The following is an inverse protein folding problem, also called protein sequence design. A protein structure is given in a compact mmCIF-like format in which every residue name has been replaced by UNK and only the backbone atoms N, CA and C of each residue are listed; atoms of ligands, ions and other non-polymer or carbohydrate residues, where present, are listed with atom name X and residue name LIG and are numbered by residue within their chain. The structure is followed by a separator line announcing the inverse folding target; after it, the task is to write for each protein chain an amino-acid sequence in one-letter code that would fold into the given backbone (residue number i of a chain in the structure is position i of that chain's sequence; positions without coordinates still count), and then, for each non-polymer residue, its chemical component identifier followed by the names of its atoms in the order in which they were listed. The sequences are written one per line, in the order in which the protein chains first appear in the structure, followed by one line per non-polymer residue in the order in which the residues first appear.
data_IF_715596697710
#
_entry.id   IF_715596697710
#
_cell.length_a   1.000
_cell.length_b   1.000
_cell.length_c   1.000
_cell.angle_alpha   90.00
_cell.angle_beta   90.00
_cell.angle_gamma   90.00
#
_symmetry.space_group_name_H-M   'P 1'
#
loop_
_entity.id
_entity.type
_entity.pdbx_description
1 polymer ?
#
# COMPACT_ATOMS: atom_id res chain seq x y z
N UNK A 1 20.97 -48.14 -19.57
CA UNK A 1 21.26 -46.22 -19.00
C UNK A 1 22.30 -45.95 -18.72
N UNK A 2 22.59 -44.80 -19.43
CA UNK A 2 23.83 -43.82 -19.94
C UNK A 2 23.87 -42.99 -18.53
N UNK A 3 25.42 -42.56 -18.38
CA UNK A 3 25.77 -41.98 -17.23
C UNK A 3 25.18 -40.56 -17.17
N UNK A 4 24.94 -40.30 -18.44
CA UNK A 4 24.21 -38.58 -18.12
C UNK A 4 23.10 -38.50 -17.57
N UNK A 5 21.98 -39.58 -18.14
CA UNK A 5 20.74 -39.74 -18.12
C UNK A 5 20.01 -39.92 -16.31
N UNK A 6 21.10 -40.56 -15.99
CA UNK A 6 21.20 -40.56 -14.10
C UNK A 6 21.05 -39.33 -13.64
N UNK A 7 21.88 -38.76 -14.41
CA UNK A 7 22.64 -37.16 -13.46
C UNK A 7 21.46 -36.41 -13.68
N UNK A 8 20.92 -36.45 -14.79
CA UNK A 8 19.57 -35.50 -14.66
C UNK A 8 18.48 -36.09 -14.15
N UNK A 9 18.52 -37.15 -14.07
CA UNK A 9 17.16 -37.36 -13.44
C UNK A 9 17.27 -37.47 -11.68
N UNK A 10 18.51 -37.66 -11.50
CA UNK A 10 19.25 -36.89 -9.93
C UNK A 10 18.87 -35.67 -9.72
N UNK A 11 19.41 -34.60 -10.13
CA UNK A 11 19.27 -33.14 -10.74
C UNK A 11 17.57 -32.72 -10.19
N UNK A 12 16.69 -33.29 -11.27
CA UNK A 12 15.60 -32.99 -11.13
C UNK A 12 14.80 -33.78 -10.19
N UNK A 13 14.78 -34.50 -9.39
CA UNK A 13 14.35 -35.05 -8.04
C UNK A 13 15.06 -33.75 -7.09
N UNK A 14 16.41 -33.72 -6.79
CA UNK A 14 16.90 -32.50 -5.91
C UNK A 14 15.84 -30.95 -6.23
N UNK A 15 15.59 -30.67 -7.20
CA UNK A 15 15.09 -29.52 -7.59
C UNK A 15 13.36 -29.50 -6.95
N UNK A 16 13.25 -30.76 -7.50
CA UNK A 16 11.44 -30.79 -6.99
C UNK A 16 11.38 -30.95 -5.38
N UNK A 17 12.38 -31.39 -4.67
CA UNK A 17 12.24 -31.66 -3.24
C UNK A 17 12.88 -30.46 -2.51
N UNK A 18 13.49 -29.24 -3.31
CA UNK A 18 13.96 -27.64 -2.96
C UNK A 18 13.06 -26.99 -3.23
N UNK A 19 12.19 -26.98 -4.30
CA UNK A 19 10.86 -26.34 -4.96
C UNK A 19 9.53 -26.43 -4.67
N UNK A 20 9.60 -27.83 -4.48
CA UNK A 20 8.06 -28.32 -4.92
C UNK A 20 7.18 -28.46 -3.30
N UNK A 21 8.05 -28.25 -2.31
CA UNK A 21 7.60 -28.20 -0.44
C UNK A 21 8.25 -26.31 -0.70
N UNK A 22 8.54 -25.40 -1.43
CA UNK A 22 8.41 -24.46 -0.59
C UNK A 22 6.80 -23.93 -0.02
N UNK A 23 6.73 -23.40 0.64
CA UNK A 23 6.09 -22.83 1.55
C UNK A 23 5.16 -21.66 0.62
N UNK A 24 3.78 -22.19 0.81
CA UNK A 24 3.22 -21.08 0.15
C UNK A 24 3.24 -19.76 0.95
N UNK A 25 4.20 -18.66 -0.03
CA UNK A 25 4.24 -17.41 -0.20
C UNK A 25 2.68 -16.69 0.21
N UNK A 26 1.86 -17.11 1.45
CA UNK A 26 1.18 -16.61 1.96
C UNK A 26 1.09 -15.33 1.27
N UNK A 27 0.73 -14.32 0.18
CA UNK A 27 0.14 -13.12 0.11
C UNK A 27 -0.57 -12.95 1.12
N UNK A 28 -0.37 -12.22 2.48
CA UNK A 28 -1.08 -11.91 3.63
C UNK A 28 -1.67 -11.08 3.19
N UNK A 29 -2.97 -11.09 2.97
CA UNK A 29 -3.95 -10.21 2.60
C UNK A 29 -4.59 -9.71 3.50
N UNK A 30 -3.63 -8.54 4.35
CA UNK A 30 -4.24 -8.35 5.86
C UNK A 30 -5.78 -7.23 5.19
N UNK A 31 -6.56 -7.89 5.41
CA UNK A 31 -7.87 -6.86 5.42
C UNK A 31 -8.15 -6.59 7.15
N UNK A 32 -7.71 -5.11 7.43
CA UNK A 32 -7.90 -4.78 8.91
C UNK A 32 -9.41 -3.35 8.61
N UNK A 33 -10.27 -3.90 9.61
CA UNK A 33 -11.26 -3.50 9.43
C UNK A 33 -11.66 -1.64 9.81
N UNK A 34 -10.62 -1.15 10.91
CA UNK A 34 -10.84 -0.10 11.21
C UNK A 34 -9.83 0.24 11.72
N UNK A 35 -8.39 0.79 11.15
CA UNK A 35 -7.23 1.64 11.54
C UNK A 35 -7.82 3.52 11.01
N UNK A 36 -7.15 3.64 11.84
CA UNK A 36 -7.77 5.78 12.04
C UNK A 36 -6.50 5.87 10.60
N UNK A 37 -7.16 6.64 9.89
CA UNK A 37 -7.04 6.80 8.78
C UNK A 37 -5.71 7.15 8.12
N UNK A 38 -4.75 7.62 9.25
CA UNK A 38 -3.34 7.97 8.99
C UNK A 38 -2.43 6.85 9.23
N UNK A 39 -2.82 5.44 9.72
CA UNK A 39 -2.39 4.24 9.28
C UNK A 39 -2.91 3.69 8.11
N UNK A 40 -3.61 3.78 7.44
CA UNK A 40 -4.55 3.57 6.32
C UNK A 40 -3.65 4.44 5.09
N UNK A 41 -3.14 5.23 5.67
CA UNK A 41 -2.12 6.03 4.45
C UNK A 41 -0.73 5.37 4.55
N UNK A 42 -0.44 5.02 5.89
CA UNK A 42 0.95 4.39 5.92
C UNK A 42 1.43 2.93 5.92
N UNK A 43 0.58 2.30 5.61
CA UNK A 43 0.57 1.02 5.36
C UNK A 43 -0.58 0.46 4.30
N UNK A 44 -1.72 0.97 3.85
CA UNK A 44 -2.83 0.05 2.64
C UNK A 44 -2.26 0.27 1.42
N UNK A 45 -2.34 -0.54 0.84
CA UNK A 45 -1.77 -0.70 -0.72
C UNK A 45 -3.33 -0.18 -1.26
N UNK A 46 -4.25 -0.66 -0.78
CA UNK A 46 -5.70 -0.38 -1.42
C UNK A 46 -6.68 -0.22 -0.06
N UNK A 47 -7.76 0.75 -0.19
CA UNK A 47 -8.30 1.82 0.76
C UNK A 47 -9.92 1.14 0.17
N UNK A 48 -11.07 0.81 1.09
CA UNK A 48 -12.38 0.61 0.46
C UNK A 48 -12.76 1.53 1.43
N UNK A 49 -13.98 2.52 1.30
CA UNK A 49 -15.37 3.36 2.17
C UNK A 49 -16.22 2.78 1.73
N UNK A 50 -16.77 2.16 2.98
CA UNK A 50 -18.17 1.71 2.89
C UNK A 50 -19.16 2.58 3.38
N UNK A 51 -20.40 2.72 2.79
CA UNK A 51 -21.27 3.65 3.13
C UNK A 51 -22.86 2.78 2.92
N UNK A 52 -23.63 2.81 4.17
CA UNK A 52 -24.77 2.43 3.54
C UNK A 52 -24.99 0.49 3.56
N UNK A 53 -23.51 0.05 3.74
CA UNK A 53 -23.63 -1.78 3.41
C UNK A 53 -22.92 -2.02 1.90
N UNK A 54 -22.34 -0.78 1.37
CA UNK A 54 -22.15 -0.91 0.01
C UNK A 54 -20.10 -0.38 -0.13
N UNK A 55 -20.03 -0.56 -1.66
CA UNK A 55 -18.19 0.14 -1.14
C UNK A 55 -18.56 1.39 -2.14
N UNK A 56 -18.73 2.39 -1.20
CA UNK A 56 -18.68 3.76 -1.83
C UNK A 56 -17.68 3.94 -2.96
N UNK A 57 -16.32 3.67 -2.36
CA UNK A 57 -15.14 4.12 -3.08
C UNK A 57 -14.41 3.10 -2.92
N UNK A 58 -13.33 2.72 -3.87
CA UNK A 58 -12.32 2.02 -3.88
C UNK A 58 -10.90 2.81 -4.43
N UNK A 59 -9.83 2.60 -4.35
CA UNK A 59 -8.08 2.64 -4.85
C UNK A 59 -7.45 3.10 -3.65
N UNK A 60 -6.27 3.29 -4.58
CA UNK A 60 -4.99 3.88 -3.46
C UNK A 60 -5.52 4.69 -2.19
N UNK A 61 -4.71 4.48 -1.30
CA UNK A 61 -4.93 6.09 -0.69
C UNK A 61 -5.10 7.68 -0.92
N UNK A 62 -4.03 7.62 -2.15
CA UNK A 62 -4.16 9.04 -3.10
C UNK A 62 -5.33 9.05 -3.14
N UNK A 63 -5.76 8.09 -4.23
CA UNK A 63 -6.93 8.48 -4.94
C UNK A 63 -8.46 8.30 -3.68
N UNK A 64 -8.76 7.98 -2.49
CA UNK A 64 -9.35 7.06 -1.53
C UNK A 64 -9.57 8.78 -0.51
N UNK A 65 -8.07 9.38 -0.41
CA UNK A 65 -8.09 10.25 0.70
C UNK A 65 -7.93 11.59 0.22
N UNK A 66 -7.81 11.85 -1.17
CA UNK A 66 -8.11 13.05 -1.39
C UNK A 66 -9.72 13.78 -2.37
N UNK A 67 -9.84 12.48 -2.00
CA UNK A 67 -11.65 12.48 -2.47
C UNK A 67 -12.82 12.73 -1.19
N UNK A 68 -12.82 14.32 -0.70
CA UNK A 68 -13.39 15.25 0.21
C UNK A 68 -14.71 14.72 0.10
N UNK A 69 -15.47 14.44 -0.57
CA UNK A 69 -16.82 14.13 -0.54
C UNK A 69 -16.81 13.11 -0.37
N UNK A 70 -16.40 11.99 -0.65
CA UNK A 70 -16.30 10.84 -0.54
C UNK A 70 -16.13 10.84 1.00
N UNK A 71 -14.93 11.02 1.58
CA UNK A 71 -14.96 10.91 3.16
C UNK A 71 -15.80 11.90 4.12
N UNK A 72 -16.28 12.67 3.36
CA UNK A 72 -17.40 13.28 4.19
C UNK A 72 -18.56 12.79 4.34
N UNK A 73 -19.05 11.76 3.13
CA UNK A 73 -20.23 11.01 3.14
C UNK A 73 -20.33 9.73 3.61
N UNK A 74 -19.01 9.49 4.42
CA UNK A 74 -18.36 8.37 5.93
C UNK A 74 -18.43 8.75 6.72
N UNK A 75 -18.39 10.32 7.32
CA UNK A 75 -18.07 10.72 8.63
C UNK A 75 -16.51 10.61 8.35
N UNK A 76 -15.75 10.40 7.57
CA UNK A 76 -14.30 10.32 7.72
C UNK A 76 -13.80 11.80 7.35
N UNK A 77 -12.47 12.36 8.16
CA UNK A 77 -11.80 13.19 7.51
C UNK A 77 -10.66 13.06 6.90
N UNK A 78 -9.75 13.81 6.07
CA UNK A 78 -8.43 13.65 5.69
C UNK A 78 -7.59 13.53 6.56
N UNK A 79 -6.73 12.56 6.62
CA UNK A 79 -5.31 12.03 7.46
C UNK A 79 -4.06 13.59 7.43
N UNK A 80 -4.31 13.86 8.68
CA UNK A 80 -3.40 15.01 9.12
C UNK A 80 -1.87 15.30 8.18
N UNK A 81 -1.05 14.15 7.77
CA UNK A 81 -0.30 14.65 6.90
C UNK A 81 -0.53 15.10 5.75
N UNK A 82 -1.81 14.09 4.93
CA UNK A 82 -2.15 14.88 3.94
C UNK A 82 -2.89 16.10 3.60
N UNK A 83 -3.54 16.14 4.48
CA UNK A 83 -4.00 17.52 4.70
C UNK A 83 -2.91 18.91 5.11
N UNK A 84 -1.97 18.59 5.77
CA UNK A 84 -0.22 19.61 5.70
C UNK A 84 0.31 19.26 4.42
N UNK A 85 0.40 18.53 3.47
CA UNK A 85 0.95 18.39 2.49
C UNK A 85 0.35 18.89 1.51
N UNK A 86 -0.98 19.36 1.30
CA UNK A 86 -1.39 19.66 0.39
C UNK A 86 -1.66 21.28 0.64
N UNK A 87 -1.74 21.70 2.05
CA UNK A 87 -1.71 22.86 2.75
C UNK A 87 -0.33 23.38 2.20
N UNK A 88 0.66 22.81 2.20
CA UNK A 88 2.14 23.13 1.65
C UNK A 88 2.45 23.47 0.05
N UNK A 89 1.89 22.28 -0.58
CA UNK A 89 1.47 22.23 -2.21
C UNK A 89 0.94 23.28 -2.22
N UNK A 90 -0.17 23.96 -1.73
CA UNK A 90 -1.21 24.76 -1.92
C UNK A 90 -0.37 26.75 -1.58
N UNK A 91 0.92 26.30 -1.22
CA UNK A 91 1.48 27.39 -0.49
C UNK A 91 2.79 27.81 -1.82
N UNK A 92 3.05 26.85 -2.31
CA UNK A 92 3.88 26.45 -3.26
C UNK A 92 5.36 26.37 -2.36
N UNK A 93 5.21 25.93 -1.28
CA UNK A 93 6.12 25.61 -0.69
C UNK A 93 7.01 23.77 -0.67
N UNK A 94 6.00 23.28 -2.01
CA UNK A 94 6.16 21.92 -2.01
C UNK A 94 4.93 21.90 -3.36
N UNK A 95 6.02 20.66 -4.04
CA UNK A 95 5.60 20.33 -5.64
C UNK A 95 4.51 19.49 -5.46
N UNK A 96 3.47 19.54 -6.23
CA UNK A 96 2.73 18.68 -6.39
C UNK A 96 2.68 17.54 -7.03
N UNK A 97 3.54 17.61 -7.90
CA UNK A 97 4.19 16.12 -8.46
C UNK A 97 4.95 15.26 -7.47
N UNK A 98 5.14 15.76 -6.50
CA UNK A 98 5.92 15.37 -5.22
C UNK A 98 4.81 13.79 -4.56
N UNK A 99 5.64 12.34 -5.01
CA UNK A 99 4.66 11.51 -4.07
C UNK A 99 3.72 12.01 -2.84
N UNK A 100 2.80 11.28 -2.57
CA UNK A 100 2.30 11.46 -1.23
C UNK A 100 2.98 11.07 -0.10
N UNK A 101 3.38 11.76 1.00
CA UNK A 101 4.29 11.20 2.17
C UNK A 101 2.96 10.40 3.22
N UNK A 102 3.97 9.50 3.35
CA UNK A 102 3.08 8.17 4.35
C UNK A 102 2.79 8.30 5.43
N UNK A 103 3.68 8.98 6.18
CA UNK A 103 3.46 10.03 7.45
C UNK A 103 4.29 10.91 7.72
N UNK A 104 4.17 11.42 9.12
CA UNK A 104 5.11 12.67 9.20
C UNK A 104 6.46 12.94 9.09
N UNK A 105 7.33 11.77 9.27
CA UNK A 105 8.67 11.59 9.18
C UNK A 105 9.03 11.81 7.75
N UNK A 106 8.41 11.17 6.62
CA UNK A 106 8.78 11.23 5.81
C UNK A 106 8.52 12.90 5.00
N UNK A 107 7.24 13.43 5.11
CA UNK A 107 6.87 14.54 4.93
C UNK A 107 7.86 15.75 6.09
N UNK A 108 8.69 15.56 6.74
CA UNK A 108 9.66 16.35 7.36
C UNK A 108 11.11 16.05 6.70
N UNK A 109 10.80 14.88 5.59
CA UNK A 109 12.25 14.79 5.22
C UNK A 109 12.16 15.39 3.72
N UNK A 110 10.97 15.76 3.14
CA UNK A 110 10.38 17.19 2.07
C UNK A 110 10.95 18.26 2.38
N UNK A 111 10.58 18.86 3.57
CA UNK A 111 10.80 20.08 4.08
C UNK A 111 12.09 20.29 4.19
N UNK A 112 12.57 19.12 4.99
CA UNK A 112 14.51 19.48 5.48
C UNK A 112 15.68 18.94 3.62
N UNK A 113 14.54 18.95 3.14
CA UNK A 113 15.28 18.93 1.45
C UNK A 113 15.03 20.06 0.57
N UNK A 114 14.13 21.25 0.40
CA UNK A 114 13.68 22.48 0.05
C UNK A 114 14.66 23.30 0.32
#
# INVERSE_FOLDING_TARGET
MKKSTKRYIAASAVFILAFGIAPSANAMHIMEGYLPAGFCVAWADEIFLFKDGRVLKSGTPEEVFTDTSALRETNLTQPAVLELFDSLCAKGILKKEWKIPRNLKELEAYISAL
#
